data_IF_066219809370
#
_entry.id   IF_066219809370
#
_cell.length_a   1.000
_cell.length_b   1.000
_cell.length_c   1.000
_cell.angle_alpha   90.00
_cell.angle_beta   90.00
_cell.angle_gamma   90.00
#
_symmetry.space_group_name_H-M   'P 1'
#
loop_
_entity.id
_entity.type
_entity.pdbx_description
1 polymer ?
#
# COMPACT_ATOMS: atom_id res chain seq x y z
N UNK A 1 -9.66 33.60 -47.34
CA UNK A 1 -9.18 33.86 -45.83
C UNK A 1 -9.34 32.87 -45.17
N UNK A 2 -9.88 31.60 -45.02
CA UNK A 2 -10.45 30.53 -44.10
C UNK A 2 -9.07 29.22 -43.67
N UNK A 3 -7.72 29.88 -43.83
CA UNK A 3 -6.77 29.06 -43.96
C UNK A 3 -6.42 28.97 -42.21
N UNK A 4 -6.06 30.06 -41.66
CA UNK A 4 -5.68 30.50 -40.18
C UNK A 4 -6.01 29.80 -39.48
N UNK A 5 -7.30 29.67 -39.12
CA UNK A 5 -8.81 29.05 -38.41
C UNK A 5 -8.36 27.64 -38.09
N UNK A 6 -8.26 26.98 -39.62
CA UNK A 6 -8.71 25.54 -39.45
C UNK A 6 -6.80 25.18 -38.79
N UNK A 7 -5.87 25.96 -38.67
CA UNK A 7 -4.50 25.00 -38.16
C UNK A 7 -4.53 25.88 -37.09
N UNK A 8 -5.52 26.61 -36.11
CA UNK A 8 -5.58 26.60 -34.53
C UNK A 8 -6.37 26.05 -33.93
N UNK A 9 -7.39 25.50 -34.17
CA UNK A 9 -8.26 24.29 -34.28
C UNK A 9 -7.56 23.13 -34.39
N UNK A 10 -6.99 22.46 -35.33
CA UNK A 10 -5.67 21.23 -35.35
C UNK A 10 -5.02 21.49 -33.92
N UNK A 11 -4.26 22.47 -34.04
CA UNK A 11 -3.35 22.71 -32.78
C UNK A 11 -3.93 22.05 -31.48
N UNK A 12 -5.45 22.73 -31.40
CA UNK A 12 -6.23 22.54 -29.94
C UNK A 12 -6.35 21.08 -29.68
N UNK A 13 -7.18 20.01 -31.16
CA UNK A 13 -7.26 18.83 -31.21
C UNK A 13 -6.45 18.18 -31.13
N UNK A 14 -4.85 18.43 -31.41
CA UNK A 14 -3.63 17.74 -31.23
C UNK A 14 -3.42 17.46 -29.58
N UNK A 15 -3.41 18.77 -29.31
CA UNK A 15 -3.06 18.73 -27.80
C UNK A 15 -4.23 18.29 -26.46
N UNK A 16 -5.78 18.29 -26.80
CA UNK A 16 -6.22 17.50 -26.29
C UNK A 16 -6.46 16.41 -26.73
N UNK A 17 -6.52 15.87 -27.82
CA UNK A 17 -6.26 14.14 -27.69
C UNK A 17 -5.10 13.77 -27.23
N UNK A 18 -3.36 14.69 -27.14
CA UNK A 18 -2.57 14.61 -26.28
C UNK A 18 -2.63 14.10 -24.50
N UNK A 19 -3.81 15.10 -24.34
CA UNK A 19 -4.24 15.49 -22.38
C UNK A 19 -5.00 14.31 -22.60
N UNK A 20 -6.04 13.51 -23.48
CA UNK A 20 -6.68 12.72 -23.57
C UNK A 20 -5.92 11.48 -23.51
N UNK A 21 -5.00 11.14 -24.27
CA UNK A 21 -4.47 10.06 -24.25
C UNK A 21 -3.04 10.03 -23.43
N UNK A 22 -3.21 11.54 -22.21
CA UNK A 22 -1.98 10.94 -21.36
C UNK A 22 -2.97 10.52 -20.02
N UNK A 23 -3.79 9.56 -20.33
CA UNK A 23 -4.94 8.76 -19.34
C UNK A 23 -4.58 7.85 -20.04
N UNK A 24 -3.92 7.22 -21.04
CA UNK A 24 -3.99 5.82 -21.66
C UNK A 24 -2.12 5.45 -22.43
N UNK A 25 -1.67 5.90 -21.23
CA UNK A 25 0.02 5.56 -21.88
C UNK A 25 0.34 3.92 -21.31
N UNK A 26 0.14 3.58 -21.52
CA UNK A 26 0.74 1.83 -21.31
C UNK A 26 1.75 1.82 -21.15
N UNK A 27 2.57 1.99 -19.91
CA UNK A 27 3.81 2.23 -19.81
C UNK A 27 4.11 3.38 -18.95
N UNK A 28 3.83 2.68 -17.63
CA UNK A 28 4.67 3.70 -16.46
C UNK A 28 6.39 3.15 -16.78
N UNK A 29 6.99 3.78 -17.22
CA UNK A 29 8.30 3.60 -16.76
C UNK A 29 8.47 3.20 -15.97
N UNK A 30 9.42 2.43 -15.22
CA UNK A 30 9.40 2.12 -13.65
C UNK A 30 10.12 3.00 -13.63
N UNK A 31 10.21 4.08 -12.68
CA UNK A 31 10.78 4.59 -12.37
C UNK A 31 11.87 4.42 -11.55
N UNK A 32 13.31 4.21 -11.60
CA UNK A 32 14.20 3.85 -11.00
C UNK A 32 14.17 4.85 -10.04
N UNK A 33 13.04 4.72 -9.10
CA UNK A 33 13.42 5.29 -7.24
C UNK A 33 14.03 3.86 -7.17
N UNK A 34 15.42 4.57 -6.85
CA UNK A 34 16.42 3.92 -5.58
C UNK A 34 16.11 2.97 -4.61
N UNK A 35 16.26 2.18 -5.03
CA UNK A 35 15.89 1.10 -3.82
C UNK A 35 14.24 0.87 -3.46
N UNK A 36 13.38 0.22 -3.98
CA UNK A 36 12.05 0.96 -3.04
C UNK A 36 12.04 -0.06 -1.62
N UNK A 37 12.59 0.43 -0.88
CA UNK A 37 12.78 -0.48 0.35
C UNK A 37 11.46 0.22 0.92
N UNK A 38 10.86 -0.85 1.83
CA UNK A 38 9.89 -0.29 2.71
C UNK A 38 9.70 -1.22 3.95
N UNK A 39 9.05 -0.59 5.01
CA UNK A 39 9.11 -0.90 6.09
C UNK A 39 7.65 -2.61 6.24
N UNK A 40 8.35 -3.46 6.65
CA UNK A 40 7.33 -4.36 7.01
C UNK A 40 7.30 -3.98 8.54
N UNK A 41 6.01 -3.98 9.04
CA UNK A 41 5.16 -3.30 10.15
C UNK A 41 4.75 -4.51 11.06
N UNK A 42 4.57 -5.04 12.41
CA UNK A 42 3.67 -6.39 12.81
C UNK A 42 2.26 -5.57 12.75
N UNK A 43 1.37 -6.46 12.12
CA UNK A 43 -0.20 -6.04 12.61
C UNK A 43 -0.93 -6.63 14.01
N UNK A 44 -0.02 -7.10 14.52
CA UNK A 44 -0.26 -6.94 15.95
C UNK A 44 0.14 -5.91 16.71
N UNK A 45 0.41 -4.59 16.27
CA UNK A 45 0.92 -3.28 16.86
C UNK A 45 1.87 -3.42 17.96
N UNK A 46 2.73 -4.16 18.01
CA UNK A 46 3.34 -4.39 18.67
C UNK A 46 4.67 -2.85 18.86
N UNK A 47 5.18 -2.54 17.06
CA UNK A 47 5.62 -1.47 17.06
C UNK A 47 6.73 -2.22 16.02
N UNK A 48 7.12 -3.59 16.13
CA UNK A 48 8.22 -4.07 15.31
C UNK A 48 8.46 -3.73 13.67
N UNK A 49 9.54 -4.06 13.12
CA UNK A 49 9.34 -3.73 11.92
C UNK A 49 10.98 -4.25 11.73
N UNK A 50 10.41 -4.87 10.32
CA UNK A 50 11.57 -5.18 9.00
C UNK A 50 12.13 -4.68 7.68
N UNK A 51 12.66 -4.20 7.88
CA UNK A 51 13.26 -3.52 6.09
C UNK A 51 13.16 -4.08 5.39
N UNK A 52 12.31 -4.15 3.75
CA UNK A 52 11.88 -5.31 2.88
C UNK A 52 12.26 -4.59 1.86
N UNK A 53 12.84 -5.05 0.85
CA UNK A 53 13.41 -4.52 -0.23
C UNK A 53 12.42 -5.27 -1.63
N UNK A 54 11.72 -4.86 -1.84
CA UNK A 54 10.49 -5.25 -2.68
C UNK A 54 11.20 -6.04 -4.28
N UNK A 55 10.88 -7.12 -4.36
CA UNK A 55 11.09 -7.70 -5.65
C UNK A 55 11.00 -6.96 -6.89
N UNK A 56 11.02 -7.34 -8.40
CA UNK A 56 10.64 -6.90 -9.32
C UNK A 56 9.02 -6.93 -9.35
N UNK A 57 8.45 -7.74 -9.42
CA UNK A 57 7.16 -8.21 -9.39
C UNK A 57 6.12 -6.90 -8.65
N UNK A 58 6.51 -7.10 -6.98
CA UNK A 58 5.91 -6.36 -6.05
C UNK A 58 6.12 -4.81 -6.58
N UNK A 59 7.09 -4.62 -7.54
CA UNK A 59 7.87 -2.94 -7.73
C UNK A 59 6.63 -2.61 -8.92
N UNK A 60 6.35 -3.84 -9.76
CA UNK A 60 5.63 -3.50 -11.06
C UNK A 60 4.22 -3.84 -11.21
N UNK A 61 3.59 -4.23 -9.65
CA UNK A 61 2.56 -4.67 -8.89
C UNK A 61 1.17 -3.36 -9.83
N UNK A 62 0.66 -3.82 -10.61
CA UNK A 62 -0.43 -2.79 -11.03
C UNK A 62 -1.83 -2.59 -9.94
N UNK A 63 -1.65 -4.17 -9.03
CA UNK A 63 -3.11 -4.03 -8.32
C UNK A 63 -3.14 -2.50 -7.02
N UNK A 64 -1.51 -1.94 -7.00
CA UNK A 64 -1.75 -1.10 -6.06
C UNK A 64 -2.08 -1.40 -4.40
N UNK A 65 -1.98 -3.01 -4.20
CA UNK A 65 -2.05 -3.18 -2.55
C UNK A 65 -0.68 -3.42 -2.14
N UNK A 66 -0.81 -3.12 -0.75
CA UNK A 66 0.22 -3.23 0.00
C UNK A 66 0.71 -4.84 0.38
N UNK A 67 2.39 -4.70 0.10
CA UNK A 67 2.73 -6.36 0.66
C UNK A 67 2.69 -6.34 1.92
N UNK A 68 1.85 -7.70 2.29
CA UNK A 68 1.85 -8.50 3.62
C UNK A 68 2.88 -9.90 3.66
N UNK A 69 3.47 -10.00 4.56
CA UNK A 69 4.03 -11.64 4.56
C UNK A 69 4.14 -12.09 6.21
N UNK A 70 4.10 -13.31 6.12
CA UNK A 70 4.39 -13.72 7.31
C UNK A 70 5.83 -13.56 8.16
N UNK A 71 5.84 -12.79 9.12
CA UNK A 71 7.45 -12.65 9.89
C UNK A 71 7.63 -12.99 11.26
N UNK A 72 8.65 -13.36 12.04
CA UNK A 72 8.70 -13.84 13.57
C UNK A 72 8.90 -12.35 13.84
N UNK A 73 7.77 -12.34 14.69
CA UNK A 73 7.95 -10.92 15.38
C UNK A 73 8.56 -11.22 16.65
N UNK A 74 9.86 -10.50 17.42
CA UNK A 74 10.29 -10.89 18.42
C UNK A 74 9.74 -10.30 19.98
N UNK A 75 9.23 -9.73 19.29
CA UNK A 75 7.79 -8.76 20.66
C UNK A 75 7.76 -9.85 21.33
N UNK A 76 6.66 -10.52 20.40
CA UNK A 76 5.73 -11.63 21.18
C UNK A 76 6.13 -13.14 20.92
N UNK A 77 7.21 -13.10 20.24
CA UNK A 77 8.07 -14.61 20.39
C UNK A 77 6.84 -15.54 19.26
N UNK A 78 5.98 -15.13 18.17
CA UNK A 78 5.35 -15.59 17.50
C UNK A 78 5.52 -14.84 15.61
N UNK A 79 5.20 -16.33 14.92
CA UNK A 79 4.96 -15.55 13.37
C UNK A 79 3.88 -14.51 13.56
N UNK A 80 4.00 -13.51 13.25
CA UNK A 80 2.91 -12.38 13.26
C UNK A 80 2.67 -11.94 11.36
N UNK A 81 1.62 -11.73 11.20
CA UNK A 81 1.35 -10.94 9.67
C UNK A 81 2.41 -9.39 9.67
N UNK A 82 3.13 -9.16 8.85
CA UNK A 82 3.84 -7.81 9.06
C UNK A 82 3.48 -7.24 7.55
N UNK A 83 2.78 -6.25 7.37
CA UNK A 83 2.32 -5.00 6.73
C UNK A 83 3.03 -4.04 6.03
N UNK A 84 3.01 -3.68 5.01
CA UNK A 84 3.70 -2.40 4.08
C UNK A 84 3.81 -1.44 4.86
N UNK A 85 4.64 -0.41 5.52
CA UNK A 85 4.30 0.74 5.58
C UNK A 85 5.68 1.67 4.93
N UNK A 86 5.42 3.02 5.66
CA UNK A 86 6.86 3.77 5.31
C UNK A 86 8.08 3.80 6.03
N UNK A 87 8.96 3.53 5.27
CA UNK A 87 10.11 3.10 6.77
C UNK A 87 9.85 5.25 7.39
N UNK A 88 9.78 6.01 6.59
CA UNK A 88 9.59 7.03 7.64
C UNK A 88 8.37 7.27 8.16
N UNK A 89 8.38 7.37 9.71
CA UNK A 89 7.42 8.18 10.28
C UNK A 89 7.01 7.29 11.78
N UNK A 90 6.28 7.37 12.60
CA UNK A 90 5.97 7.03 13.92
C UNK A 90 5.44 5.19 13.60
N UNK A 91 6.02 4.16 13.92
CA UNK A 91 5.26 2.81 13.27
C UNK A 91 4.32 2.91 14.34
N UNK A 92 4.56 3.68 15.61
CA UNK A 92 2.81 3.16 16.40
C UNK A 92 2.35 4.38 16.36
N UNK A 93 0.99 4.35 15.91
CA UNK A 93 0.05 5.63 15.62
C UNK A 93 -1.03 5.25 16.65
N UNK A 94 -2.00 6.17 16.89
CA UNK A 94 -3.40 6.28 17.85
C UNK A 94 -4.38 6.03 16.97
N UNK A 95 -4.13 5.75 15.57
CA UNK A 95 -5.14 5.12 14.55
C UNK A 95 -4.56 3.35 14.20
N UNK A 96 -3.86 2.82 14.94
CA UNK A 96 -3.37 1.75 15.32
C UNK A 96 -4.13 0.65 16.55
N UNK A 97 -4.83 1.95 17.14
CA UNK A 97 -5.86 0.81 18.25
C UNK A 97 -6.43 0.55 17.74
N UNK A 98 -6.38 -0.68 17.85
CA UNK A 98 -8.26 -2.07 18.03
C UNK A 98 -8.66 -1.44 18.82
N UNK A 99 -10.32 -1.57 17.99
CA UNK A 99 -11.63 -1.71 19.30
C UNK A 99 -11.49 -2.52 19.98
N UNK A 100 -11.88 -2.34 21.24
CA UNK A 100 -12.06 -3.08 22.13
C UNK A 100 -13.02 -4.62 21.39
N UNK A 101 -13.07 -5.35 21.24
CA UNK A 101 -13.48 -6.89 21.25
C UNK A 101 -13.87 -7.90 22.44
N UNK A 102 -14.61 -8.57 23.02
CA UNK A 102 -15.33 -8.88 23.61
C UNK A 102 -15.10 -10.72 23.01
N UNK A 103 -13.93 -11.22 23.73
CA UNK A 103 -13.53 -12.58 23.69
C UNK A 103 -14.68 -13.91 23.94
N UNK A 104 -14.84 -14.78 22.93
CA UNK A 104 -15.72 -15.73 23.50
C UNK A 104 -15.54 -16.87 24.44
N UNK A 105 -14.19 -16.77 25.01
CA UNK A 105 -13.02 -18.00 25.82
C UNK A 105 -13.72 -16.93 27.12
N UNK A 106 -14.49 -17.86 27.92
CA UNK A 106 -14.91 -17.57 29.39
C UNK A 106 -16.65 -17.85 29.35
N UNK A 107 -17.60 -17.34 28.15
CA UNK A 107 -18.68 -17.56 28.07
C UNK A 107 -19.40 -18.86 28.63
N UNK A 108 -18.29 -19.90 27.69
CA UNK A 108 -18.81 -21.46 28.33
C UNK A 108 -18.47 -21.98 29.33
N UNK A 109 -17.32 -21.16 30.26
CA UNK A 109 -17.17 -21.74 31.93
C UNK A 109 -18.01 -20.92 32.45
N UNK A 110 -18.89 -19.90 32.51
CA UNK A 110 -19.77 -19.89 33.29
C UNK A 110 -21.33 -20.49 33.35
N UNK A 111 -21.60 -21.02 31.99
CA UNK A 111 -22.07 -22.09 31.95
C UNK A 111 -22.44 -23.74 32.40
N UNK A 112 -20.73 -23.93 32.80
CA UNK A 112 -21.01 -25.04 33.44
C UNK A 112 -20.87 -25.19 35.31
N UNK A 113 -20.97 -24.28 35.67
CA UNK A 113 -21.01 -24.08 37.10
C UNK A 113 -22.56 -23.66 37.88
N UNK A 114 -23.43 -24.27 37.34
CA UNK A 114 -24.43 -24.37 38.29
C UNK A 114 -24.89 -25.79 38.00
#
# INVERSE_FOLDING_TARGET
MFSASALWLRGQYKTRLKKRMVGFIPKVIPRKIKNNMVALRSEANTGHMEGYMKTEAERLDATGRKVQKVLWDPVLQRHCLFKETKIRGPFMTKANIVKKMDFPIGAAGNASVK
#
